data_IF_791764812363
#
_entry.id   IF_791764812363
#
_cell.length_a   1.000
_cell.length_b   1.000
_cell.length_c   1.000
_cell.angle_alpha   90.00
_cell.angle_beta   90.00
_cell.angle_gamma   90.00
#
_symmetry.space_group_name_H-M   'P 1'
#
loop_
_entity.id
_entity.type
_entity.pdbx_description
1 polymer ?
#
# COMPACT_ATOMS: atom_id res chain seq x y z
N UNK A 1 -19.71 4.08 -0.01
CA UNK A 1 -19.37 3.00 -0.65
C UNK A 1 -20.12 1.27 -0.93
N UNK A 2 -20.94 0.83 0.06
CA UNK A 2 -22.03 -0.18 0.25
C UNK A 2 -23.31 -0.38 -1.12
N UNK A 3 -23.55 0.96 -1.68
CA UNK A 3 -23.87 0.86 -3.13
C UNK A 3 -23.12 0.68 -4.26
N UNK A 4 -22.03 1.01 -4.49
CA UNK A 4 -21.07 1.07 -5.43
C UNK A 4 -20.71 -0.67 -5.59
N UNK A 5 -20.46 -1.19 -4.24
CA UNK A 5 -19.94 -2.61 -3.99
C UNK A 5 -20.68 -3.78 -4.29
N UNK A 6 -22.23 -3.32 -3.86
CA UNK A 6 -23.38 -4.10 -4.24
C UNK A 6 -23.40 -4.51 -6.40
N UNK A 7 -22.51 -3.42 -6.96
CA UNK A 7 -23.18 -3.88 -8.43
C UNK A 7 -22.01 -4.36 -8.36
N UNK A 8 -20.65 -4.70 -8.29
CA UNK A 8 -20.27 -5.59 -8.96
C UNK A 8 -19.85 -7.02 -8.20
N UNK A 9 -19.78 -8.02 -9.27
CA UNK A 9 -19.34 -9.28 -8.63
C UNK A 9 -18.59 -9.75 -7.84
N UNK A 10 -19.05 -10.60 -7.14
CA UNK A 10 -17.93 -11.14 -6.13
C UNK A 10 -16.76 -11.96 -6.58
N UNK A 11 -16.52 -12.46 -7.35
CA UNK A 11 -15.72 -13.00 -8.50
C UNK A 11 -14.39 -11.62 -9.05
N UNK A 12 -15.08 -10.50 -9.30
CA UNK A 12 -14.41 -9.54 -9.51
C UNK A 12 -14.23 -8.56 -8.44
N UNK A 13 -14.96 -8.31 -6.96
CA UNK A 13 -14.87 -8.15 -5.87
C UNK A 13 -13.12 -8.73 -5.38
N UNK A 14 -13.07 -10.02 -5.28
CA UNK A 14 -12.06 -10.79 -4.87
C UNK A 14 -10.59 -10.29 -5.55
N UNK A 15 -10.62 -9.76 -6.98
CA UNK A 15 -9.95 -9.53 -7.66
C UNK A 15 -8.96 -7.65 -7.56
N UNK A 16 -9.92 -6.70 -6.78
CA UNK A 16 -9.20 -5.86 -6.42
C UNK A 16 -9.12 -6.20 -5.30
N UNK A 17 -6.97 -5.46 -5.17
CA UNK A 17 -6.34 -5.50 -4.21
C UNK A 17 -6.32 -4.35 -2.95
N UNK A 18 -6.89 -2.93 -3.66
CA UNK A 18 -7.11 -1.92 -2.45
C UNK A 18 -8.16 -1.35 -2.94
N UNK A 19 -9.28 -0.66 -1.83
CA UNK A 19 -10.36 0.28 -2.09
C UNK A 19 -9.90 1.46 -1.48
N UNK A 20 -9.80 2.70 -1.67
CA UNK A 20 -9.33 3.93 -1.31
C UNK A 20 -10.31 4.76 -1.08
N UNK A 21 -10.69 5.74 -0.20
CA UNK A 21 -11.54 6.25 -0.53
C UNK A 21 -11.19 8.17 -0.39
N UNK A 22 -11.30 8.61 -1.32
CA UNK A 22 -10.77 9.39 -2.07
C UNK A 22 -11.71 10.98 -2.01
N UNK A 23 -11.41 11.73 -0.66
CA UNK A 23 -12.11 12.88 0.29
C UNK A 23 -12.04 14.00 -1.68
N UNK A 24 -13.20 14.75 -1.49
CA UNK A 24 -13.84 15.77 -2.56
C UNK A 24 -12.61 16.93 -1.85
N UNK A 25 -11.68 17.48 -3.20
CA UNK A 25 -10.91 18.53 -2.98
C UNK A 25 -11.67 20.35 -2.65
N UNK A 26 -11.32 20.35 -1.71
CA UNK A 26 -11.99 21.95 -1.37
C UNK A 26 -11.53 22.88 -2.18
N UNK A 27 -12.86 23.62 -2.57
CA UNK A 27 -12.26 24.57 -3.03
C UNK A 27 -11.90 25.83 -2.86
N UNK A 28 -11.18 26.02 -1.66
CA UNK A 28 -10.12 26.86 -1.58
C UNK A 28 -8.81 26.28 -1.99
N UNK A 29 -8.75 25.04 -1.57
CA UNK A 29 -7.52 23.87 -2.53
C UNK A 29 -6.91 24.19 -3.73
N UNK A 30 -8.13 24.41 -4.41
CA UNK A 30 -8.14 24.59 -5.80
C UNK A 30 -7.62 25.50 -6.29
N UNK A 31 -7.78 26.97 -5.94
CA UNK A 31 -7.94 28.38 -5.92
C UNK A 31 -6.88 28.94 -5.11
N UNK A 32 -6.11 28.45 -4.08
CA UNK A 32 -5.32 29.08 -3.48
C UNK A 32 -3.85 28.87 -4.05
N UNK A 33 -2.50 29.28 -3.55
CA UNK A 33 -1.72 28.79 -4.04
C UNK A 33 -0.91 27.25 -3.84
N UNK A 34 0.06 26.91 -4.87
CA UNK A 34 -0.24 25.02 -4.54
C UNK A 34 0.81 25.13 -2.95
N UNK A 35 0.67 24.38 -2.02
CA UNK A 35 0.43 24.10 -0.80
C UNK A 35 1.40 23.23 -0.62
N UNK A 36 1.40 21.70 -1.51
CA UNK A 36 2.97 20.77 -1.52
C UNK A 36 3.80 21.22 -2.44
N UNK A 37 4.68 19.71 -2.05
CA UNK A 37 5.46 19.73 -2.91
C UNK A 37 5.31 19.71 -4.47
N UNK A 38 5.94 19.89 -5.66
CA UNK A 38 5.35 20.20 -6.50
C UNK A 38 5.43 19.10 -7.49
N UNK A 39 4.46 18.20 -8.43
CA UNK A 39 4.70 17.27 -9.81
C UNK A 39 6.26 16.59 -9.59
N UNK A 40 7.10 17.67 -9.49
CA UNK A 40 8.60 17.09 -9.40
C UNK A 40 9.09 16.44 -8.82
N UNK A 41 8.73 17.35 -7.45
CA UNK A 41 9.46 16.32 -6.30
C UNK A 41 8.96 14.99 -5.99
N UNK A 42 7.79 14.65 -6.79
CA UNK A 42 6.83 13.75 -6.05
C UNK A 42 7.47 12.84 -7.25
N UNK A 43 7.71 13.27 -8.51
CA UNK A 43 8.01 12.62 -9.77
C UNK A 43 9.58 11.52 -9.06
N UNK A 44 10.64 12.62 -8.79
CA UNK A 44 11.75 12.44 -8.38
C UNK A 44 11.69 11.29 -6.98
N UNK A 45 10.94 11.42 -5.95
CA UNK A 45 10.75 10.07 -5.31
C UNK A 45 10.37 8.78 -5.51
N UNK A 46 9.17 8.99 -7.12
CA UNK A 46 9.00 7.77 -7.25
C UNK A 46 9.97 7.20 -8.14
N UNK A 47 10.55 8.21 -9.02
CA UNK A 47 11.60 7.92 -9.67
C UNK A 47 12.72 6.80 -8.81
N UNK A 48 13.24 7.31 -7.89
CA UNK A 48 14.31 7.03 -6.81
C UNK A 48 13.83 5.38 -6.57
N UNK A 49 12.43 5.48 -5.84
CA UNK A 49 11.72 4.50 -5.41
C UNK A 49 11.33 3.40 -6.53
N UNK A 50 11.29 3.61 -7.53
CA UNK A 50 11.54 2.64 -9.22
C UNK A 50 12.96 2.32 -9.14
N UNK A 51 14.00 2.89 -8.86
CA UNK A 51 15.29 2.68 -9.30
C UNK A 51 15.83 1.12 -8.02
N UNK A 52 15.63 1.49 -6.95
CA UNK A 52 15.59 0.43 -5.68
C UNK A 52 14.52 -0.94 -6.04
N UNK A 53 13.56 -0.48 -6.63
CA UNK A 53 12.79 -2.04 -7.21
C UNK A 53 13.39 -2.31 -8.31
N UNK A 54 13.85 -1.78 -9.04
CA UNK A 54 14.64 -2.37 -10.42
C UNK A 54 15.55 -2.94 -10.20
N UNK A 55 16.44 -2.71 -9.08
CA UNK A 55 17.86 -3.41 -8.66
C UNK A 55 17.87 -4.60 -7.55
N UNK A 56 16.37 -4.57 -6.98
CA UNK A 56 16.08 -5.50 -6.65
C UNK A 56 15.26 -6.75 -7.50
N UNK A 57 15.12 -6.68 -8.54
CA UNK A 57 14.35 -7.44 -9.58
C UNK A 57 15.47 -8.04 -10.80
N UNK A 58 16.35 -7.29 -10.78
CA UNK A 58 17.51 -7.90 -11.68
C UNK A 58 17.88 -8.85 -11.80
N UNK A 59 17.73 -9.11 -13.23
CA UNK A 59 17.88 -10.62 -13.38
C UNK A 59 16.62 -11.93 -12.90
N UNK A 60 15.54 -11.38 -12.60
CA UNK A 60 14.00 -12.34 -12.10
C UNK A 60 13.47 -12.43 -12.74
N UNK A 61 13.25 -11.58 -13.59
CA UNK A 61 12.19 -11.16 -15.34
C UNK A 61 11.03 -10.04 -14.53
N UNK A 62 11.53 -10.12 -12.83
CA UNK A 62 9.91 -9.14 -12.39
C UNK A 62 10.41 -7.86 -12.89
N UNK A 63 9.12 -7.04 -13.05
CA UNK A 63 9.06 -5.68 -13.11
C UNK A 63 8.34 -5.25 -12.59
N UNK A 64 7.00 -5.29 -11.49
CA UNK A 64 6.51 -4.82 -10.52
C UNK A 64 6.19 -5.74 -9.03
N UNK A 65 6.14 -5.24 -8.02
CA UNK A 65 6.30 -5.62 -6.93
C UNK A 65 4.92 -6.53 -6.86
N UNK A 66 3.84 -6.50 -7.62
CA UNK A 66 2.41 -7.19 -7.66
C UNK A 66 2.90 -8.66 -8.02
N UNK A 67 3.78 -8.67 -8.85
CA UNK A 67 4.43 -10.16 -9.48
C UNK A 67 5.54 -11.02 -8.77
N UNK A 68 5.72 -10.27 -7.28
CA UNK A 68 6.43 -11.39 -6.91
C UNK A 68 5.08 -12.57 -6.54
N UNK A 69 6.38 -13.88 -6.37
CA UNK A 69 5.68 -14.69 -6.00
C UNK A 69 6.31 -15.24 -4.29
N UNK A 70 5.42 -16.03 -3.21
CA UNK A 70 5.81 -16.21 -2.36
C UNK A 70 7.40 -16.42 -1.73
N UNK A 71 8.17 -16.30 -2.86
CA UNK A 71 9.86 -16.68 -2.11
C UNK A 71 10.28 -15.24 -2.17
N UNK A 72 9.70 -14.31 -3.42
CA UNK A 72 10.48 -13.04 -3.84
C UNK A 72 9.74 -12.19 -2.14
N UNK A 73 8.42 -12.27 -1.78
CA UNK A 73 7.81 -11.56 -0.83
C UNK A 73 8.46 -12.29 0.63
N UNK A 74 9.03 -13.32 0.67
CA UNK A 74 9.87 -13.71 1.41
C UNK A 74 11.04 -12.87 1.63
N UNK A 75 12.04 -13.16 0.51
CA UNK A 75 12.95 -12.21 0.77
C UNK A 75 13.41 -10.80 1.06
N UNK A 76 11.99 -10.32 0.11
CA UNK A 76 11.93 -8.45 -0.51
C UNK A 76 11.00 -8.16 0.44
N UNK A 77 10.23 -8.76 1.59
CA UNK A 77 8.92 -7.90 2.36
C UNK A 77 9.88 -8.25 3.88
N UNK A 78 10.83 -7.52 4.50
CA UNK A 78 11.40 -8.22 5.60
C UNK A 78 10.70 -6.67 6.36
N UNK A 79 10.55 -7.00 7.26
CA UNK A 79 9.39 -6.08 8.13
C UNK A 79 9.60 -5.73 9.41
N UNK A 80 9.90 -4.88 10.24
CA UNK A 80 9.90 -4.74 11.52
C UNK A 80 9.39 -5.27 12.60
N UNK A 81 9.88 -5.52 13.48
CA UNK A 81 9.53 -6.63 15.11
C UNK A 81 7.59 -5.62 15.05
N UNK A 82 7.81 -4.30 15.15
CA UNK A 82 6.85 -3.86 15.53
C UNK A 82 6.05 -3.60 14.54
N UNK A 83 5.86 -3.65 13.32
CA UNK A 83 5.10 -4.14 12.25
C UNK A 83 4.54 -5.47 11.95
N UNK A 84 5.77 -6.15 12.21
CA UNK A 84 5.18 -7.66 12.26
C UNK A 84 3.70 -7.94 13.62
N UNK A 85 3.99 -7.15 15.00
CA UNK A 85 3.27 -7.50 15.65
C UNK A 85 2.01 -6.48 15.23
N UNK A 86 1.87 -6.01 14.48
CA UNK A 86 0.74 -5.30 14.01
C UNK A 86 -0.03 -6.05 12.93
N UNK A 87 0.62 -7.03 12.16
CA UNK A 87 0.31 -7.57 11.02
C UNK A 87 -0.42 -8.53 11.64
N UNK A 88 0.16 -9.72 13.01
CA UNK A 88 -0.15 -10.58 13.88
C UNK A 88 -1.29 -10.01 14.20
N UNK A 89 -1.63 -8.81 14.32
CA UNK A 89 -3.04 -8.31 15.34
C UNK A 89 -4.02 -8.71 14.57
N UNK A 90 -3.67 -7.81 13.13
CA UNK A 90 -4.57 -7.85 11.52
C UNK A 90 -5.37 -9.47 11.44
N UNK A 91 -4.41 -9.95 11.59
CA UNK A 91 -4.40 -11.22 10.99
C UNK A 91 -5.60 -12.22 12.16
N UNK A 92 -5.42 -11.63 13.13
CA UNK A 92 -6.90 -12.67 14.32
C UNK A 92 -7.63 -11.84 14.15
N UNK A 93 -7.80 -10.18 13.88
CA UNK A 93 -9.09 -9.43 13.77
C UNK A 93 -9.68 -9.34 12.67
N UNK A 94 -8.95 -9.96 11.43
CA UNK A 94 -9.37 -9.62 9.91
C UNK A 94 -9.73 -10.85 9.83
N UNK A 95 -10.44 -11.38 9.13
CA UNK A 95 -10.42 -12.57 8.66
C UNK A 95 -9.69 -12.55 7.13
N UNK A 96 -8.32 -12.73 7.33
CA UNK A 96 -7.38 -12.33 6.10
C UNK A 96 -6.68 -13.74 5.67
N UNK A 97 -7.11 -14.02 4.40
CA UNK A 97 -6.87 -15.36 3.87
C UNK A 97 -5.09 -15.05 3.96
N UNK A 98 -4.25 -15.86 3.11
CA UNK A 98 -2.51 -16.33 2.90
C UNK A 98 -2.62 -15.54 1.95
N UNK A 99 -3.31 -15.32 0.75
CA UNK A 99 -3.52 -14.75 -0.48
C UNK A 99 -3.53 -13.09 0.11
N UNK A 100 -4.27 -12.59 0.70
CA UNK A 100 -4.32 -11.41 1.63
C UNK A 100 -3.41 -10.78 2.18
N UNK A 101 -3.19 -11.43 3.32
CA UNK A 101 -1.55 -11.31 3.68
C UNK A 101 -0.21 -10.96 2.77
N UNK A 102 -0.28 -12.02 1.81
CA UNK A 102 0.94 -11.52 0.88
C UNK A 102 0.62 -9.91 0.26
N UNK A 103 -0.65 -10.11 -0.22
CA UNK A 103 -0.84 -8.66 -0.89
C UNK A 103 -1.00 -7.67 -0.25
N UNK A 104 -0.85 -7.48 1.41
CA UNK A 104 -0.36 -6.80 2.40
C UNK A 104 0.81 -6.24 2.37
N UNK A 105 2.07 -6.91 1.98
CA UNK A 105 3.25 -7.09 1.97
C UNK A 105 4.27 -6.67 0.54
N UNK A 106 2.90 -6.91 -0.53
CA UNK A 106 3.63 -6.50 -1.28
C UNK A 106 3.30 -5.12 -1.72
N UNK A 107 2.38 -4.02 -1.30
CA UNK A 107 1.43 -3.30 -0.88
C UNK A 107 2.34 -2.45 -0.23
N UNK A 108 2.50 -3.01 0.79
CA UNK A 108 3.54 -2.05 1.80
C UNK A 108 5.13 -1.82 1.35
N UNK A 109 5.67 -3.05 0.61
CA UNK A 109 6.88 -2.68 0.38
C UNK A 109 7.44 -1.73 -0.66
N UNK A 110 6.74 -0.96 -1.62
CA UNK A 110 6.83 0.13 -2.33
C UNK A 110 6.65 1.52 -1.55
N UNK A 111 5.63 1.33 -0.36
CA UNK A 111 5.70 2.03 0.63
C UNK A 111 7.32 2.28 1.25
N UNK A 112 7.61 1.16 1.59
CA UNK A 112 9.04 1.43 2.65
C UNK A 112 10.12 1.87 1.25
N UNK A 113 9.77 1.68 -0.30
CA UNK A 113 10.53 1.67 -1.42
C UNK A 113 10.61 3.48 -1.23
N UNK A 114 9.55 3.93 -1.12
CA UNK A 114 9.37 5.39 -1.35
C UNK A 114 9.53 6.12 -0.26
N UNK A 115 10.24 6.09 1.31
CA UNK A 115 10.66 6.01 2.16
C UNK A 115 12.05 5.68 2.64
N UNK A 116 12.81 5.10 1.43
CA UNK A 116 14.08 4.81 1.35
C UNK A 116 14.62 3.75 2.50
N UNK A 117 12.86 2.99 2.57
CA UNK A 117 13.72 2.15 3.91
C UNK A 117 13.72 0.80 3.75
N UNK A 118 14.63 0.15 4.02
CA UNK A 118 14.86 -1.80 3.43
C UNK A 118 14.35 -2.18 4.30
N UNK A 119 13.45 -2.07 5.42
CA UNK A 119 12.28 -3.13 6.00
C UNK A 119 10.61 -2.10 5.98
N UNK A 120 10.27 -3.03 6.26
CA UNK A 120 8.29 -2.51 5.82
C UNK A 120 8.40 -2.12 7.62
N UNK A 121 8.24 -1.31 7.39
CA UNK A 121 8.19 -0.51 8.94
C UNK A 121 6.58 0.18 9.25
N UNK A 122 5.83 0.30 11.04
CA UNK A 122 4.59 0.76 10.97
C UNK A 122 4.66 2.13 10.82
N UNK A 123 5.70 2.79 10.78
CA UNK A 123 5.81 4.36 10.49
C UNK A 123 6.80 4.57 9.27
N UNK A 124 6.87 4.78 7.97
CA UNK A 124 8.07 5.12 7.38
C UNK A 124 8.72 6.04 7.94
N UNK A 125 10.02 6.27 8.14
CA UNK A 125 10.87 7.64 8.07
C UNK A 125 10.49 8.42 7.33
N UNK A 126 10.83 9.78 7.56
CA UNK A 126 10.51 11.26 7.06
C UNK A 126 8.77 11.83 6.90
N UNK A 127 7.80 10.61 7.41
CA UNK A 127 6.87 11.75 7.58
C UNK A 127 6.94 12.12 8.76
N UNK A 128 7.48 13.21 8.96
CA UNK A 128 7.66 14.33 9.94
C UNK A 128 6.11 14.85 9.93
N UNK A 129 5.63 14.81 8.91
CA UNK A 129 3.80 15.71 9.16
C UNK A 129 2.51 14.64 9.74
N UNK A 130 1.79 14.61 10.34
CA UNK A 130 0.63 13.70 10.62
C UNK A 130 0.00 13.56 9.23
N UNK A 131 0.10 12.07 8.67
CA UNK A 131 -0.67 12.10 7.68
C UNK A 131 -2.31 12.39 8.20
N UNK A 132 -2.95 13.08 7.44
CA UNK A 132 -4.29 13.83 8.39
C UNK A 132 -4.90 12.46 8.11
N UNK A 133 -5.47 11.73 9.21
CA UNK A 133 -5.99 10.92 9.69
C UNK A 133 -7.15 10.29 8.85
N UNK A 134 -7.08 11.06 7.68
CA UNK A 134 -8.39 10.65 6.85
C UNK A 134 -8.12 9.63 6.06
N UNK A 135 -7.42 8.35 6.09
CA UNK A 135 -7.08 7.51 5.77
C UNK A 135 -8.00 6.66 7.03
N UNK A 136 -8.99 6.75 7.60
CA UNK A 136 -9.86 6.32 8.06
C UNK A 136 -11.40 5.36 7.58
N UNK A 137 -11.13 5.18 6.16
CA UNK A 137 -11.95 4.73 4.98
C UNK A 137 -11.08 3.16 4.47
N UNK A 138 -9.84 3.00 4.72
CA UNK A 138 -9.25 1.46 4.55
C UNK A 138 -10.05 0.31 5.30
N UNK A 139 -11.65 0.82 4.48
CA UNK A 139 -12.47 -0.89 4.90
C UNK A 139 -11.58 -2.10 4.56
N UNK A 140 -11.25 -3.25 5.08
CA UNK A 140 -11.11 -4.10 4.76
C UNK A 140 -12.52 -5.01 5.28
N UNK A 141 -12.96 -5.06 4.03
CA UNK A 141 -14.47 -5.57 4.23
C UNK A 141 -14.52 -6.87 2.92
N UNK A 142 -14.91 -7.99 2.88
CA UNK A 142 -15.26 -8.36 1.53
C UNK A 142 -14.45 -10.55 1.55
N UNK A 143 -13.75 -10.84 2.49
CA UNK A 143 -13.61 -12.81 2.51
C UNK A 143 -14.91 -13.20 3.10
N UNK A 144 -16.06 -13.34 2.18
CA UNK A 144 -17.05 -14.39 2.74
C UNK A 144 -16.70 -15.92 2.03
N UNK A 145 -16.22 -16.23 3.73
CA UNK A 145 -16.13 -17.94 3.19
C UNK A 145 -16.80 -18.14 2.45
N UNK A 146 -16.89 -19.20 1.21
CA UNK A 146 -17.64 -20.56 1.09
C UNK A 146 -16.50 -21.77 0.55
#
# INVERSE_FOLDING_TARGET
MARYQRRISGPMLDRIDLFVDVPRVEYEKLTGPPSAAGSEDVRQRVETAREVQRARFDGSGIVANGEMGPVEVWNDCQVEEAARSLLQMAMIQLPLSARSFHRVLEVARPVADLAGSEQIMTEPPGRGAPVPTTYAGVSACGFRSD
#
